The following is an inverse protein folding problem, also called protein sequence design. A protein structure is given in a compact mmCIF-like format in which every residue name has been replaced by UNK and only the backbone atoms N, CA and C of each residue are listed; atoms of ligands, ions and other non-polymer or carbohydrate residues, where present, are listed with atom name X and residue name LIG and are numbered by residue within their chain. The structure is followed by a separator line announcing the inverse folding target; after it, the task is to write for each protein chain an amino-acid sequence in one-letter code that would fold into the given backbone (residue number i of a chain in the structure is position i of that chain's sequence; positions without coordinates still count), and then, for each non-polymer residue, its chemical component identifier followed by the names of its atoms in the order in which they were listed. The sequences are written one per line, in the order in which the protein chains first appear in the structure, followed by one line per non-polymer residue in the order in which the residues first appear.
data_IF_547526144533
#
_entry.id   IF_547526144533
#
_cell.length_a   1.000
_cell.length_b   1.000
_cell.length_c   1.000
_cell.angle_alpha   90.00
_cell.angle_beta   90.00
_cell.angle_gamma   90.00
#
_symmetry.space_group_name_H-M   'P 1'
#
loop_
_entity.id
_entity.type
_entity.pdbx_description
1 polymer ?
#
# COMPACT_ATOMS: atom_id res chain seq x y z
N UNK A 1 9.52 6.91 -4.71
CA UNK A 1 8.83 6.47 -3.29
C UNK A 1 9.11 4.67 -2.87
N UNK A 2 9.28 4.59 -1.92
CA UNK A 2 9.84 2.90 -1.28
C UNK A 2 8.32 2.40 -0.92
N UNK A 3 7.63 1.59 -1.82
CA UNK A 3 6.19 0.91 -1.31
C UNK A 3 6.41 0.10 -0.54
N UNK A 4 5.84 -0.91 0.29
CA UNK A 4 6.03 -1.40 1.40
C UNK A 4 4.82 -1.98 1.89
N UNK A 5 4.44 -3.24 2.44
CA UNK A 5 3.51 -4.33 3.08
C UNK A 5 3.98 -4.43 4.14
N UNK A 6 2.78 -4.63 5.23
CA UNK A 6 3.01 -5.53 6.63
C UNK A 6 3.40 -6.74 6.49
N UNK A 7 4.11 -7.66 7.34
CA UNK A 7 4.91 -8.57 7.10
C UNK A 7 3.78 -9.31 7.28
N UNK A 8 2.73 -9.30 8.12
CA UNK A 8 1.15 -9.75 8.35
C UNK A 8 0.82 -10.33 7.48
N UNK A 9 0.61 -8.99 6.64
CA UNK A 9 -0.23 -9.18 5.08
C UNK A 9 0.28 -9.56 4.23
N UNK A 10 1.59 -9.40 4.05
CA UNK A 10 2.38 -10.58 2.82
C UNK A 10 2.24 -12.06 2.54
N UNK A 11 1.71 -12.69 3.97
CA UNK A 11 1.87 -14.20 3.97
C UNK A 11 0.40 -14.69 3.35
N UNK A 12 -0.34 -13.80 2.38
CA UNK A 12 -1.39 -14.64 1.67
C UNK A 12 -1.41 -14.52 0.60
N UNK A 13 -0.14 -14.72 -0.14
CA UNK A 13 0.12 -14.77 -0.92
C UNK A 13 -0.45 -14.13 -2.53
N UNK A 14 -0.77 -13.03 -1.95
CA UNK A 14 -1.55 -11.62 -3.00
C UNK A 14 -0.58 -11.12 -3.34
N UNK A 15 0.71 -11.48 -3.21
CA UNK A 15 1.55 -10.31 -4.32
C UNK A 15 1.34 -9.49 -5.39
N UNK A 16 0.39 -10.04 -6.20
CA UNK A 16 -0.07 -9.03 -6.83
C UNK A 16 -1.11 -8.17 -6.69
N UNK A 17 -1.67 -8.80 -6.37
CA UNK A 17 -2.75 -7.55 -5.60
C UNK A 17 -2.03 -6.23 -4.58
N UNK A 18 -1.24 -7.15 -4.04
CA UNK A 18 -0.68 -6.15 -2.82
C UNK A 18 0.09 -4.63 -3.86
N UNK A 19 0.42 -5.21 -4.94
CA UNK A 19 1.39 -4.15 -5.60
C UNK A 19 0.84 -3.62 -6.47
N UNK A 20 -0.40 -3.89 -7.45
CA UNK A 20 -1.57 -3.06 -7.94
C UNK A 20 -2.10 -2.15 -6.99
N UNK A 21 -1.98 -2.54 -5.96
CA UNK A 21 -3.13 -1.15 -5.14
C UNK A 21 -2.04 -0.72 -4.76
N UNK A 22 -0.77 -0.87 -4.60
CA UNK A 22 0.40 0.08 -4.18
C UNK A 22 0.83 1.18 -4.73
N UNK A 23 0.75 0.82 -6.22
CA UNK A 23 1.18 1.12 -7.74
C UNK A 23 -0.20 2.34 -7.53
N UNK A 24 -1.37 2.00 -7.80
CA UNK A 24 -2.37 2.61 -8.30
C UNK A 24 -2.86 3.81 -7.22
N UNK A 25 -2.38 3.55 -5.90
CA UNK A 25 -2.54 4.62 -4.96
C UNK A 25 -1.62 5.53 -5.24
N UNK A 26 -0.35 5.12 -5.34
CA UNK A 26 0.78 5.62 -5.35
C UNK A 26 0.72 6.47 -6.66
N UNK A 27 -0.07 6.74 -8.02
CA UNK A 27 -0.20 6.90 -8.62
C UNK A 27 -1.31 8.45 -8.47
N UNK A 28 -2.66 7.68 -8.24
CA UNK A 28 -4.18 8.46 -8.29
C UNK A 28 -3.84 9.31 -7.10
N UNK A 29 -2.52 9.61 -5.73
CA UNK A 29 -2.29 10.68 -4.99
C UNK A 29 -0.91 10.64 -4.67
N UNK A 30 -0.61 10.97 -6.33
CA UNK A 30 0.87 11.43 -6.29
C UNK A 30 1.25 12.84 -6.15
N UNK A 31 0.20 14.05 -6.25
CA UNK A 31 0.03 15.09 -5.74
C UNK A 31 -0.02 15.60 -4.20
N UNK A 32 -0.59 14.68 -3.71
CA UNK A 32 -0.85 14.70 -2.04
C UNK A 32 0.46 14.37 -1.59
N UNK A 33 0.97 12.86 -1.99
CA UNK A 33 2.24 12.19 -1.23
C UNK A 33 3.25 13.12 -2.12
N UNK A 34 3.41 14.33 -2.73
CA UNK A 34 4.64 14.92 -2.49
C UNK A 34 4.74 15.69 -2.33
N UNK A 35 2.85 17.28 -2.16
CA UNK A 35 3.09 17.73 -1.19
C UNK A 35 3.46 17.73 0.45
N UNK A 36 3.45 16.67 0.70
CA UNK A 36 3.40 16.06 2.47
C UNK A 36 4.49 15.17 2.30
N UNK A 37 5.72 15.12 1.56
CA UNK A 37 7.12 14.87 1.40
C UNK A 37 7.08 13.29 2.06
N UNK A 38 5.94 12.42 1.14
CA UNK A 38 5.87 11.02 1.66
C UNK A 38 7.19 10.54 0.60
N UNK A 39 7.81 9.74 1.39
CA UNK A 39 8.53 8.96 0.99
C UNK A 39 8.92 6.91 1.33
N UNK A 40 7.70 7.75 2.02
CA UNK A 40 7.33 5.39 2.12
C UNK A 40 5.72 5.59 1.90
N UNK A 41 4.99 4.45 1.08
CA UNK A 41 3.49 3.95 0.88
C UNK A 41 3.41 2.99 1.80
N UNK A 42 2.65 2.35 2.64
CA UNK A 42 2.52 0.89 3.28
C UNK A 42 1.51 0.68 2.90
N UNK A 43 1.18 -0.69 2.80
CA UNK A 43 -0.37 -1.15 2.70
C UNK A 43 -0.14 -1.48 4.27
N UNK A 44 -1.59 -1.84 4.67
CA UNK A 44 -1.67 -1.68 6.36
C UNK A 44 -2.69 -2.57 6.65
N UNK A 45 -3.73 -2.26 5.91
CA UNK A 45 -5.14 -3.47 6.02
C UNK A 45 -5.23 -3.66 4.64
N UNK A 46 -6.37 -4.58 4.66
CA UNK A 46 -6.40 -5.59 3.87
C UNK A 46 -8.43 -5.67 2.82
N UNK A 47 -8.87 -5.99 3.53
CA UNK A 47 -9.84 -5.37 3.15
C UNK A 47 -11.14 -5.23 3.96
N UNK A 48 -11.38 -4.01 4.72
CA UNK A 48 -12.03 -3.92 5.57
C UNK A 48 -13.52 -3.07 5.37
N UNK A 49 -14.59 -3.33 5.83
CA UNK A 49 -16.43 -2.22 5.60
C UNK A 49 -15.55 -1.26 6.22
N UNK A 50 -16.08 -0.16 5.67
CA UNK A 50 -15.70 0.95 6.23
C UNK A 50 -17.55 1.31 6.86
N UNK A 51 -17.65 2.45 7.26
CA UNK A 51 -19.10 2.99 8.16
C UNK A 51 -19.47 3.31 6.55
N UNK A 52 -19.69 3.89 5.41
CA UNK A 52 -20.28 3.67 3.82
C UNK A 52 -20.61 1.94 3.59
N UNK A 53 -20.37 1.23 4.16
CA UNK A 53 -20.36 -0.63 3.63
C UNK A 53 -19.65 -0.88 2.20
N UNK A 54 -18.43 0.10 2.15
CA UNK A 54 -17.43 -0.35 1.60
C UNK A 54 -16.14 -1.04 1.74
N UNK A 55 -15.92 -1.91 0.69
CA UNK A 55 -14.96 -2.62 1.26
C UNK A 55 -13.63 -1.60 0.62
N UNK A 56 -12.87 -1.84 1.81
CA UNK A 56 -11.15 -1.21 1.23
C UNK A 56 -9.68 -1.56 1.71
N UNK A 57 -8.69 -0.94 1.23
CA UNK A 57 -7.69 -1.01 1.45
C UNK A 57 -7.44 0.27 2.28
N UNK A 58 -6.42 -0.14 3.28
CA UNK A 58 -5.85 1.27 3.91
C UNK A 58 -4.22 0.99 3.65
N UNK A 59 -3.94 2.26 3.24
CA UNK A 59 -2.58 2.35 3.24
C UNK A 59 -2.20 3.45 4.10
N UNK A 60 -0.84 3.34 4.42
CA UNK A 60 0.19 4.51 5.21
C UNK A 60 0.73 5.12 4.38
N UNK A 61 1.05 6.87 4.60
CA UNK A 61 2.28 7.17 3.60
C UNK A 61 3.06 8.12 5.17
N UNK A 62 4.68 7.90 5.26
CA UNK A 62 5.06 8.27 6.20
C UNK A 62 6.26 9.26 5.36
N UNK A 63 6.70 10.37 6.18
CA UNK A 63 8.15 11.16 5.31
C UNK A 63 9.27 10.51 6.07
N UNK A 64 10.50 11.08 5.51
CA UNK A 64 11.92 10.40 5.68
C UNK A 64 12.07 10.13 7.35
N UNK A 65 11.55 11.32 8.25
CA UNK A 65 11.90 10.65 9.91
C UNK A 65 10.49 9.45 10.02
N UNK A 66 10.23 8.64 9.22
CA UNK A 66 8.87 7.66 9.70
C UNK A 66 7.76 8.23 10.01
N UNK A 67 7.49 9.39 10.23
CA UNK A 67 6.22 10.23 10.22
C UNK A 67 5.42 9.76 9.87
N UNK A 68 3.91 9.36 10.37
CA UNK A 68 2.64 9.21 9.79
C UNK A 68 2.55 10.57 8.96
N UNK A 69 2.37 10.83 7.92
CA UNK A 69 1.93 11.60 6.89
C UNK A 69 0.43 12.29 6.60
N UNK A 70 -0.30 11.10 6.20
CA UNK A 70 -1.61 10.76 6.16
C UNK A 70 -1.93 9.18 6.02
N UNK A 71 -3.47 8.86 5.39
CA UNK A 71 -3.90 7.66 4.83
C UNK A 71 -4.68 7.62 3.41
N UNK A 72 -4.35 6.50 2.82
CA UNK A 72 -5.39 6.12 1.81
C UNK A 72 -6.28 5.10 1.81
N UNK A 73 -7.21 5.63 1.49
CA UNK A 73 -8.65 4.25 1.45
C UNK A 73 -8.45 4.11 0.26
N UNK A 74 -8.38 2.63 -0.68
CA UNK A 74 -8.62 2.37 -2.15
C UNK A 74 -9.98 1.43 -1.81
N UNK A 75 -10.53 2.13 -2.52
CA UNK A 75 -11.93 0.52 -2.90
C UNK A 75 -11.20 -0.34 -3.74
N UNK A 76 -11.88 -1.44 -2.69
CA UNK A 76 -11.50 -2.62 -3.05
C UNK A 76 -11.96 -2.96 -4.78
N UNK A 77 -13.06 -2.62 -5.48
CA UNK A 77 -13.77 -3.12 -6.47
C UNK A 77 -13.39 -1.86 -7.42
N UNK A 78 -13.78 -0.43 -7.18
CA UNK A 78 -13.84 0.78 -7.61
C UNK A 78 -12.34 1.30 -8.25
N UNK A 79 -11.26 1.08 -7.29
CA UNK A 79 -9.94 1.38 -7.58
C UNK A 79 -9.96 2.80 -6.91
N UNK A 80 -11.02 3.65 -6.78
CA UNK A 80 -10.96 5.10 -6.11
C UNK A 80 -10.12 5.12 -4.98
N UNK A 81 -9.31 6.15 -4.64
CA UNK A 81 -8.48 6.73 -3.75
C UNK A 81 -8.82 8.08 -2.96
N UNK A 82 -9.31 7.15 -1.78
CA UNK A 82 -9.39 8.80 -0.33
C UNK A 82 -7.96 8.97 0.04
N UNK A 83 -7.57 10.26 0.04
CA UNK A 83 -6.39 10.60 0.83
C UNK A 83 -7.06 11.34 1.95
N UNK A 84 -6.66 10.94 3.19
CA UNK A 84 -6.72 11.83 4.24
C UNK A 84 -5.70 11.87 5.32
N UNK A 85 -5.79 13.53 5.07
CA UNK A 85 -4.62 14.01 5.84
C UNK A 85 -4.47 13.71 7.32
N UNK A 86 -3.02 14.16 7.94
CA UNK A 86 -3.22 14.23 9.53
C UNK A 86 -4.26 15.23 10.04
N UNK A 87 -4.03 16.65 9.24
CA UNK A 87 -5.23 17.32 9.78
C UNK A 87 -6.19 16.83 9.97
N UNK A 88 -6.95 16.49 8.90
CA UNK A 88 -8.85 15.59 8.64
C UNK A 88 -8.69 15.15 9.80
N UNK A 89 -7.63 14.02 9.61
CA UNK A 89 -7.79 12.83 11.15
C UNK A 89 -7.76 13.57 12.09
N UNK A 90 -7.30 14.70 12.99
CA UNK A 90 -7.04 15.67 13.89
C UNK A 90 -8.67 16.10 14.08
N UNK A 91 -9.12 16.13 13.19
CA UNK A 91 -10.46 17.07 12.99
C UNK A 91 -11.80 15.89 13.29
N UNK A 92 -11.79 14.62 12.54
CA UNK A 92 -12.19 13.93 13.01
C UNK A 92 -12.38 12.50 14.00
N UNK A 93 -11.11 12.34 14.78
CA UNK A 93 -10.51 11.78 15.56
C UNK A 93 -10.63 12.49 17.44
N UNK A 94 -11.47 12.91 18.44
CA UNK A 94 -10.98 13.23 19.76
C UNK A 94 -10.13 11.55 20.46
N UNK A 95 -10.56 10.56 19.42
CA UNK A 95 -9.60 8.98 20.39
C UNK A 95 -8.81 9.22 19.47
N UNK A 96 -7.70 8.83 20.27
CA UNK A 96 -6.23 8.39 19.62
C UNK A 96 -6.38 6.94 18.94
N UNK A 97 -6.38 6.61 17.78
CA UNK A 97 -6.31 5.45 17.60
C UNK A 97 -4.83 5.13 17.84
N UNK A 98 -4.68 3.71 18.26
CA UNK A 98 -3.13 3.13 18.03
C UNK A 98 -2.51 2.85 16.56
N UNK A 99 -3.37 3.02 16.10
CA UNK A 99 -2.81 3.60 14.48
C UNK A 99 -1.83 4.79 14.01
N UNK A 100 -2.27 5.64 15.09
CA UNK A 100 -1.28 7.01 15.08
C UNK A 100 0.86 6.64 15.23
N UNK A 101 1.15 5.22 15.67
CA UNK A 101 2.36 4.77 15.42
C UNK A 101 2.79 5.24 14.43
N UNK A 102 4.30 5.55 14.34
CA UNK A 102 5.02 5.76 13.08
C UNK A 102 5.25 4.77 12.26
N UNK A 103 6.21 5.06 11.14
CA UNK A 103 6.93 3.82 10.53
C UNK A 103 8.03 2.61 11.17
N UNK A 104 7.70 1.65 11.18
CA UNK A 104 8.35 0.31 12.07
C UNK A 104 8.96 -0.74 11.27
N UNK A 105 10.04 -0.30 10.92
CA UNK A 105 11.09 -1.58 9.69
C UNK A 105 10.79 -2.48 10.00
N UNK A 106 11.43 -2.99 11.19
CA UNK A 106 10.88 -4.73 11.55
C UNK A 106 9.24 -5.35 11.52
N UNK A 107 8.38 -4.73 11.05
CA UNK A 107 7.40 -5.00 10.36
C UNK A 107 6.78 -4.74 8.85
N UNK A 108 8.07 -4.30 8.45
CA UNK A 108 7.19 -3.86 7.08
C UNK A 108 8.49 -4.84 5.90
N UNK A 109 8.03 -5.14 4.86
CA UNK A 109 8.31 -5.45 3.98
C UNK A 109 8.28 -4.75 2.77
N UNK A 110 9.64 -4.23 2.16
CA UNK A 110 9.57 -3.75 0.49
C UNK A 110 9.29 -4.54 -0.24
N UNK A 111 8.32 -3.89 -1.24
CA UNK A 111 7.79 -4.71 -2.44
C UNK A 111 8.70 -4.73 -3.64
N UNK A 112 9.87 -4.23 -3.65
CA UNK A 112 10.95 -4.19 -4.80
C UNK A 112 11.27 -5.23 -5.68
N UNK A 113 12.30 -5.29 -6.05
CA UNK A 113 12.44 -6.42 -7.42
C UNK A 113 12.41 -8.05 -7.01
N UNK A 114 12.18 -8.36 -5.80
CA UNK A 114 10.97 -9.47 -5.53
C UNK A 114 9.99 -9.83 -6.40
N UNK A 115 9.21 -8.46 -6.92
CA UNK A 115 8.50 -9.24 -8.20
C UNK A 115 9.19 -9.32 -9.19
N UNK A 116 9.97 -8.88 -10.05
CA UNK A 116 11.06 -9.17 -11.05
C UNK A 116 11.57 -10.80 -10.89
N UNK A 117 11.89 -11.27 -10.17
CA UNK A 117 12.09 -12.65 -9.82
C UNK A 117 11.14 -13.63 -10.43
N UNK A 118 9.92 -13.75 -9.76
CA UNK A 118 8.56 -14.31 -9.91
C UNK A 118 7.92 -14.12 -10.98
N UNK A 119 7.90 -13.26 -11.74
CA UNK A 119 7.43 -12.77 -13.35
C UNK A 119 8.43 -13.25 -14.37
N UNK A 120 10.05 -13.41 -13.59
CA UNK A 120 11.11 -13.96 -14.68
C UNK A 120 10.57 -15.59 -14.73
N UNK A 121 10.84 -16.08 -13.23
CA UNK A 121 10.36 -17.81 -13.00
C UNK A 121 9.22 -18.07 -14.11
N UNK A 122 8.14 -17.29 -13.95
CA UNK A 122 7.27 -18.07 -15.12
C UNK A 122 6.90 -17.87 -16.20
N UNK A 123 7.97 -16.83 -16.65
CA UNK A 123 8.42 -16.35 -18.76
C UNK A 123 8.94 -17.00 -19.13
N UNK A 124 10.21 -17.70 -18.08
CA UNK A 124 10.76 -18.66 -19.14
C UNK A 124 9.90 -20.30 -19.11
N UNK A 125 8.94 -20.67 -18.93
CA UNK A 125 8.44 -21.71 -19.36
C UNK A 125 7.38 -21.34 -20.38
N UNK A 126 7.83 -20.27 -21.42
CA UNK A 126 6.79 -19.70 -22.71
C UNK A 126 8.02 -19.54 -23.44
N UNK A 127 9.16 -20.21 -23.82
CA UNK A 127 10.07 -20.65 -24.62
C UNK A 127 11.37 -21.34 -24.56
N UNK A 128 10.18 -22.54 -25.04
CA UNK A 128 10.62 -23.30 -26.24
C UNK A 128 11.52 -23.77 -26.37
N UNK A 129 11.93 -25.40 -26.72
CA UNK A 129 12.09 -25.33 -28.19
C UNK A 129 11.87 -27.29 -28.56
N UNK A 130 11.59 -27.07 -30.07
CA UNK A 130 11.16 -29.18 -30.84
C UNK A 130 10.46 -29.67 -30.85
N UNK A 131 9.83 -29.41 -31.60
CA UNK A 131 9.44 -30.16 -33.33
C UNK A 131 10.06 -31.37 -32.77
N UNK A 132 9.75 -33.10 -32.55
CA UNK A 132 9.16 -33.94 -33.68
C UNK A 132 8.58 -34.41 -34.53
#
# INVERSE_FOLDING_TARGET
MELLVLKDLQRQDRHRVIWEVLHTAAQACEDELSANNTVKLSLTGWVHVSSDQNEHYTLRSYDASGSLVGSIHMGAESRECHWFSKTEKRRRNRKKSSTGIGFEPHRHVYIGEAFTQELEIHSDEIRSPKTV
#
